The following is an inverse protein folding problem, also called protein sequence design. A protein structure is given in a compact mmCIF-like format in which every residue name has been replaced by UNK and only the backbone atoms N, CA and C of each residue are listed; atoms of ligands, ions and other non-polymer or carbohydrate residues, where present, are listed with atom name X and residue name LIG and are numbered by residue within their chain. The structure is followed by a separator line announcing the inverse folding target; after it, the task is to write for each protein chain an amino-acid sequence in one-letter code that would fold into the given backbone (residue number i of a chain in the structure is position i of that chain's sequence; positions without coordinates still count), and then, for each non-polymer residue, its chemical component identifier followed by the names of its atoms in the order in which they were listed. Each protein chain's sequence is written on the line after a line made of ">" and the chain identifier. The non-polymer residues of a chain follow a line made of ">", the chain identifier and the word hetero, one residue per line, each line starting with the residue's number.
data_IF_423926399885
#
_entry.id   IF_423926399885
#
_cell.length_a   1.000
_cell.length_b   1.000
_cell.length_c   1.000
_cell.angle_alpha   90.00
_cell.angle_beta   90.00
_cell.angle_gamma   90.00
#
_symmetry.space_group_name_H-M   'P 1'
#
loop_
_entity.id
_entity.type
_entity.pdbx_description
1 polymer ?
#
# COMPACT_ATOMS: atom_id res chain seq x y z
N UNK A 1 -27.43 46.78 -10.89
CA UNK A 1 -26.93 45.38 -11.26
C UNK A 1 -27.45 44.12 -10.30
N UNK A 2 -27.38 43.65 -11.75
CA UNK A 2 -28.65 42.20 -11.43
C UNK A 2 -27.37 41.11 -10.73
N UNK A 3 -27.87 41.01 -9.14
CA UNK A 3 -27.00 39.77 -8.74
C UNK A 3 -27.12 38.61 -9.28
N UNK A 4 -25.85 37.72 -9.71
CA UNK A 4 -25.87 36.72 -9.98
C UNK A 4 -25.34 35.40 -9.02
N UNK A 5 -27.09 35.14 -8.63
CA UNK A 5 -26.97 34.20 -7.52
C UNK A 5 -27.07 32.74 -7.57
N UNK A 6 -25.26 32.59 -7.80
CA UNK A 6 -24.66 30.69 -7.74
C UNK A 6 -25.23 30.53 -6.52
N UNK A 7 -26.01 29.65 -5.92
CA UNK A 7 -26.35 29.12 -5.05
C UNK A 7 -27.35 28.32 -5.54
N UNK A 8 -26.96 26.65 -6.00
CA UNK A 8 -27.46 25.40 -6.21
C UNK A 8 -26.21 25.03 -5.05
N UNK A 9 -27.25 24.76 -3.88
CA UNK A 9 -27.29 23.37 -3.32
C UNK A 9 -27.39 22.27 -3.43
N UNK A 10 -25.96 21.67 -4.14
CA UNK A 10 -26.94 20.22 -4.70
C UNK A 10 -27.04 19.58 -3.88
N UNK A 11 -28.44 18.80 -3.85
CA UNK A 11 -28.81 17.52 -2.59
C UNK A 11 -29.00 16.16 -3.12
N UNK A 12 -28.85 16.38 -5.08
CA UNK A 12 -29.18 15.10 -5.81
C UNK A 12 -27.71 14.19 -4.81
N UNK A 13 -28.63 12.47 -4.64
CA UNK A 13 -27.56 12.04 -4.06
C UNK A 13 -27.74 10.66 -5.61
N UNK A 14 -26.38 10.02 -5.74
CA UNK A 14 -26.30 9.22 -6.95
C UNK A 14 -25.77 7.66 -6.51
N UNK A 15 -26.84 6.95 -6.38
CA UNK A 15 -26.30 5.71 -5.78
C UNK A 15 -25.93 4.81 -6.85
N UNK A 16 -24.82 4.22 -6.65
CA UNK A 16 -24.19 3.81 -7.27
C UNK A 16 -25.11 2.26 -8.29
N UNK A 17 -24.55 1.64 -9.60
CA UNK A 17 -25.38 1.01 -10.37
C UNK A 17 -25.63 -0.32 -9.06
N UNK A 18 -26.86 -1.11 -9.72
CA UNK A 18 -26.43 -2.31 -8.73
C UNK A 18 -25.10 -3.52 -8.92
N UNK A 19 -25.38 -3.27 -9.82
CA UNK A 19 -24.03 -4.31 -10.39
C UNK A 19 -22.75 -4.29 -9.94
N UNK A 20 -22.29 -2.85 -9.76
CA UNK A 20 -21.07 -2.20 -9.01
C UNK A 20 -21.59 -2.97 -7.51
N UNK A 21 -22.33 -2.44 -6.84
CA UNK A 21 -22.32 -3.12 -5.69
C UNK A 21 -22.02 -4.53 -5.56
N UNK A 22 -23.21 -5.24 -6.05
CA UNK A 22 -22.94 -6.38 -6.03
C UNK A 22 -21.38 -7.40 -5.80
N UNK A 23 -20.50 -6.57 -6.81
CA UNK A 23 -19.35 -7.18 -7.26
C UNK A 23 -18.10 -6.38 -6.02
N UNK A 24 -18.75 -5.33 -5.23
CA UNK A 24 -17.78 -4.47 -4.92
C UNK A 24 -17.16 -5.41 -3.31
N UNK A 25 -16.16 -4.96 -2.92
CA UNK A 25 -15.52 -5.27 -1.53
C UNK A 25 -16.31 -5.25 -0.36
N UNK A 26 -16.63 -3.73 -0.51
CA UNK A 26 -17.86 -3.34 0.70
C UNK A 26 -19.47 -3.46 -0.27
N UNK A 27 -19.82 -4.52 0.01
CA UNK A 27 -21.65 -4.62 -1.09
C UNK A 27 -22.73 -3.75 -0.42
N UNK A 28 -22.71 -2.26 -0.40
CA UNK A 28 -23.75 -1.24 -0.17
C UNK A 28 -23.51 -0.77 1.32
N UNK A 29 -24.28 0.14 1.58
CA UNK A 29 -24.54 0.88 2.87
C UNK A 29 -24.46 -0.02 3.94
N UNK A 30 -25.39 -0.93 3.75
CA UNK A 30 -25.18 -1.43 5.13
C UNK A 30 -24.18 -3.19 5.23
N UNK A 31 -23.52 -2.98 4.56
CA UNK A 31 -22.20 -3.81 4.93
C UNK A 31 -21.33 -2.58 5.03
N UNK A 32 -20.88 -1.52 4.86
CA UNK A 32 -20.47 -0.66 5.55
C UNK A 32 -20.83 -0.30 6.72
N UNK A 33 -21.99 0.36 7.48
CA UNK A 33 -22.77 -0.31 8.44
C UNK A 33 -21.91 -1.05 9.08
N UNK A 34 -22.03 -2.07 9.31
CA UNK A 34 -21.35 -3.54 9.73
C UNK A 34 -19.71 -3.24 9.96
N UNK A 35 -19.50 -3.13 9.21
CA UNK A 35 -17.64 -3.08 9.14
C UNK A 35 -17.31 -1.45 10.11
N UNK A 36 -18.33 -0.69 10.44
CA UNK A 36 -18.33 0.34 10.89
C UNK A 36 -18.86 0.24 12.00
N UNK A 37 -19.86 -0.66 12.56
CA UNK A 37 -20.00 -1.29 13.81
C UNK A 37 -19.40 -1.95 14.53
N UNK A 38 -18.43 -3.21 13.65
CA UNK A 38 -17.38 -3.41 13.94
C UNK A 38 -16.42 -2.58 14.82
N UNK A 39 -15.85 -2.23 13.97
CA UNK A 39 -14.59 -1.38 14.41
C UNK A 39 -15.10 -0.23 15.75
N UNK A 40 -15.77 0.03 15.48
CA UNK A 40 -16.28 0.40 17.38
C UNK A 40 -16.84 0.09 18.03
N UNK A 41 -17.06 -1.60 18.11
CA UNK A 41 -17.09 -2.11 18.95
C UNK A 41 -15.94 -2.48 19.36
N UNK A 42 -14.79 -3.15 18.72
CA UNK A 42 -13.31 -3.50 18.89
C UNK A 42 -12.41 -2.95 18.13
N UNK A 43 -11.79 -1.84 18.09
CA UNK A 43 -11.12 -1.32 17.23
C UNK A 43 -10.00 -2.17 16.95
N UNK A 44 -9.71 -2.48 18.56
CA UNK A 44 -7.72 -3.38 18.18
C UNK A 44 -8.12 -4.74 17.55
N UNK A 45 -9.50 -5.12 17.77
CA UNK A 45 -9.18 -6.55 17.24
C UNK A 45 -10.05 -6.58 15.94
N UNK A 46 -10.32 -4.97 15.59
CA UNK A 46 -10.89 -4.87 14.14
C UNK A 46 -9.54 -4.44 13.35
N UNK A 47 -8.77 -3.86 13.61
CA UNK A 47 -7.02 -3.62 12.94
C UNK A 47 -6.28 -4.89 13.35
N UNK A 48 -6.52 -5.75 14.19
CA UNK A 48 -5.23 -6.87 14.83
C UNK A 48 -5.73 -7.64 13.63
N UNK A 49 -6.91 -8.12 13.40
CA UNK A 49 -7.45 -9.10 12.58
C UNK A 49 -7.05 -8.25 11.21
N UNK A 50 -7.82 -7.55 11.17
CA UNK A 50 -7.46 -6.90 9.16
C UNK A 50 -5.70 -7.42 8.94
N UNK A 51 -4.73 -6.50 9.70
CA UNK A 51 -3.77 -6.37 9.77
C UNK A 51 -2.59 -8.22 9.67
N UNK A 52 -3.33 -8.94 10.04
CA UNK A 52 -3.09 -10.77 10.00
C UNK A 52 -3.30 -10.92 8.81
N UNK A 53 -4.92 -10.55 8.14
CA UNK A 53 -5.13 -10.87 6.97
C UNK A 53 -4.78 -10.28 5.74
N UNK A 54 -4.02 -9.47 5.65
CA UNK A 54 -3.66 -8.52 4.72
C UNK A 54 -2.47 -8.55 4.55
N UNK A 55 -1.26 -8.47 5.72
CA UNK A 55 -0.01 -8.15 5.62
C UNK A 55 1.19 -9.78 6.60
N UNK A 56 1.69 -9.75 5.39
CA UNK A 56 2.34 -11.27 5.78
C UNK A 56 3.59 -10.41 6.89
N UNK A 57 3.93 -11.21 7.87
CA UNK A 57 4.59 -10.78 8.97
C UNK A 57 5.92 -11.60 9.34
N UNK A 58 7.38 -11.36 9.18
CA UNK A 58 8.46 -11.99 9.50
C UNK A 58 8.18 -12.86 10.70
N UNK A 59 7.82 -11.76 12.05
CA UNK A 59 6.91 -11.55 13.48
C UNK A 59 6.12 -11.03 13.86
N UNK A 60 5.11 -12.20 13.85
CA UNK A 60 3.78 -11.73 14.17
C UNK A 60 3.47 -10.61 15.32
N UNK A 61 2.84 -9.61 15.52
CA UNK A 61 2.81 -8.98 16.40
C UNK A 61 2.05 -9.26 17.67
N UNK A 62 1.97 -9.34 19.20
CA UNK A 62 1.46 -9.68 20.09
C UNK A 62 0.33 -8.33 20.21
N UNK A 63 0.66 -7.00 20.41
CA UNK A 63 0.03 -5.74 21.04
C UNK A 63 -0.12 -5.16 19.68
N UNK A 64 -1.26 -4.99 19.51
CA UNK A 64 -2.19 -4.07 18.10
C UNK A 64 -1.74 -2.30 18.51
N UNK A 65 -1.92 -1.74 19.48
CA UNK A 65 -1.80 -0.17 19.91
C UNK A 65 -1.35 -0.48 21.11
N UNK A 66 -0.31 0.23 21.31
CA UNK A 66 0.46 1.01 22.19
C UNK A 66 -0.08 2.28 22.64
N UNK A 67 -0.46 2.70 23.17
CA UNK A 67 -0.97 4.69 23.66
C UNK A 67 -0.52 4.84 24.88
N UNK A 68 0.13 4.06 25.91
CA UNK A 68 0.92 4.54 27.17
C UNK A 68 2.18 5.12 27.26
N UNK A 69 2.30 5.54 25.86
CA UNK A 69 3.42 6.85 25.99
C UNK A 69 2.64 8.02 25.04
N UNK A 70 1.33 8.26 24.82
CA UNK A 70 0.91 9.24 24.34
C UNK A 70 2.02 10.71 24.34
N UNK A 71 1.91 11.35 22.85
CA UNK A 71 1.38 11.08 21.74
C UNK A 71 2.02 10.51 20.95
N UNK A 72 3.05 10.05 21.24
CA UNK A 72 3.61 8.71 20.90
C UNK A 72 3.16 7.04 20.64
N UNK A 73 2.08 7.13 19.79
CA UNK A 73 1.10 5.99 19.78
C UNK A 73 1.94 4.85 18.85
N UNK A 74 2.09 3.39 18.94
CA UNK A 74 2.66 2.18 18.54
C UNK A 74 1.78 1.14 18.21
N UNK A 75 1.73 1.22 16.54
CA UNK A 75 0.43 0.32 16.05
C UNK A 75 2.05 -1.21 15.78
N UNK A 76 1.34 -2.14 16.26
CA UNK A 76 1.75 -3.27 16.13
C UNK A 76 4.04 -3.16 16.05
N UNK A 77 3.93 -2.77 17.32
CA UNK A 77 5.44 -2.24 17.78
C UNK A 77 5.96 -3.29 18.20
N UNK A 78 5.62 -4.75 18.33
CA UNK A 78 6.54 -5.64 18.50
C UNK A 78 6.39 -6.48 17.12
N UNK A 79 5.93 -6.30 15.96
CA UNK A 79 5.96 -7.05 15.12
C UNK A 79 7.07 -6.68 14.01
N UNK A 80 7.38 -7.51 12.86
CA UNK A 80 8.42 -7.43 12.20
C UNK A 80 7.76 -8.16 10.85
N UNK A 81 7.84 -6.93 9.64
CA UNK A 81 7.52 -6.77 8.39
C UNK A 81 8.91 -6.38 7.84
N UNK A 82 8.47 -6.53 6.21
CA UNK A 82 9.58 -6.00 4.84
C UNK A 82 7.93 -5.35 3.86
N UNK A 83 8.06 -4.14 3.66
CA UNK A 83 7.12 -3.60 2.64
C UNK A 83 7.73 -4.41 1.50
N UNK A 84 8.66 -4.61 0.97
CA UNK A 84 9.43 -4.94 -0.55
C UNK A 84 8.87 -6.20 -0.70
N UNK A 85 8.96 -7.06 0.65
CA UNK A 85 8.55 -8.59 0.34
C UNK A 85 6.73 -8.43 0.33
N UNK A 86 6.06 -7.78 1.03
CA UNK A 86 4.32 -7.69 0.86
C UNK A 86 4.50 -7.13 -0.73
N UNK A 87 4.93 -6.43 -1.29
CA UNK A 87 4.74 -6.10 -2.07
C UNK A 87 5.18 -6.68 -3.83
N UNK A 88 5.86 -7.58 -3.27
CA UNK A 88 6.80 -7.77 -4.27
C UNK A 88 7.05 -9.77 -4.35
N UNK A 89 7.33 -9.97 -3.44
CA UNK A 89 7.51 -11.57 -3.12
C UNK A 89 6.84 -12.14 -2.60
N UNK A 90 5.33 -11.59 -1.89
CA UNK A 90 3.95 -12.61 -2.03
C UNK A 90 3.41 -12.98 -2.93
N UNK A 91 3.71 -12.31 -3.82
CA UNK A 91 3.21 -12.28 -5.20
C UNK A 91 3.56 -13.61 -5.98
N UNK A 92 4.80 -13.53 -6.30
CA UNK A 92 5.79 -14.81 -6.43
C UNK A 92 5.31 -16.00 -5.96
N UNK A 93 5.45 -16.34 -4.50
CA UNK A 93 4.92 -17.52 -3.77
C UNK A 93 3.42 -17.63 -4.57
N UNK A 94 2.48 -16.73 -4.32
CA UNK A 94 1.28 -16.43 -4.73
C UNK A 94 0.77 -17.02 -6.04
N UNK A 95 1.36 -17.47 -6.79
CA UNK A 95 1.34 -17.58 -8.51
C UNK A 95 1.35 -16.38 -8.85
N UNK A 96 1.25 -15.56 -8.80
CA UNK A 96 0.99 -14.22 -9.55
C UNK A 96 2.59 -13.70 -10.40
N UNK A 97 3.95 -14.63 -10.35
CA UNK A 97 5.05 -14.35 -10.95
C UNK A 97 4.85 -13.66 -12.19
N UNK A 98 4.18 -14.18 -13.03
CA UNK A 98 3.88 -13.63 -14.67
C UNK A 98 2.78 -12.50 -14.33
N UNK A 99 1.99 -12.07 -13.57
CA UNK A 99 0.74 -11.08 -13.47
C UNK A 99 1.79 -9.84 -13.66
N UNK A 100 1.08 -9.10 -14.64
CA UNK A 100 1.95 -7.60 -14.85
C UNK A 100 1.61 -6.84 -13.56
N UNK A 101 2.83 -6.31 -13.23
CA UNK A 101 2.62 -5.54 -11.70
C UNK A 101 2.74 -4.00 -11.93
N UNK A 102 3.74 -3.87 -12.81
CA UNK A 102 3.58 -2.14 -13.39
C UNK A 102 3.27 -2.30 -14.82
N UNK A 103 2.21 -1.52 -15.17
CA UNK A 103 2.07 -0.75 -16.62
C UNK A 103 2.66 0.66 -16.42
N UNK A 104 3.59 0.56 -17.35
CA UNK A 104 4.41 2.15 -17.46
C UNK A 104 3.72 2.69 -18.79
N UNK A 105 3.40 3.76 -19.04
CA UNK A 105 3.05 4.98 -20.51
C UNK A 105 4.02 5.98 -20.33
N UNK A 106 4.54 6.16 -21.39
CA UNK A 106 5.65 7.51 -21.44
C UNK A 106 4.76 8.78 -22.10
N UNK A 107 5.27 9.88 -21.90
CA UNK A 107 4.58 10.85 -22.65
C UNK A 107 4.49 10.29 -24.36
N UNK A 108 5.53 9.89 -24.75
CA UNK A 108 5.00 9.23 -25.95
C UNK A 108 3.79 8.42 -26.46
N UNK A 109 2.86 7.86 -25.67
CA UNK A 109 2.55 7.02 -25.45
C UNK A 109 3.07 5.48 -26.03
N UNK A 110 4.80 5.21 -25.43
CA UNK A 110 4.67 3.93 -25.34
C UNK A 110 4.31 2.90 -23.95
N UNK A 111 4.37 1.97 -24.31
CA UNK A 111 3.29 1.07 -23.06
C UNK A 111 4.53 0.00 -22.76
N UNK A 112 5.02 -0.03 -21.65
CA UNK A 112 5.76 -1.00 -21.13
C UNK A 112 5.26 -1.77 -19.84
N UNK A 113 5.20 -2.72 -20.52
CA UNK A 113 4.47 -3.65 -18.79
C UNK A 113 5.70 -4.50 -18.92
N UNK A 114 5.48 -4.75 -16.98
CA UNK A 114 6.55 -5.49 -16.16
C UNK A 114 5.72 -6.13 -15.26
N UNK A 115 6.24 -7.89 -15.69
CA UNK A 115 5.46 -8.72 -14.32
C UNK A 115 6.56 -8.88 -13.37
N UNK A 116 5.35 -9.16 -12.02
CA UNK A 116 5.99 -9.18 -10.80
C UNK A 116 7.30 -9.64 -10.23
N UNK A 117 7.65 -10.94 -11.52
CA UNK A 117 9.30 -11.61 -11.60
C UNK A 117 9.93 -10.93 -12.04
N UNK A 118 9.94 -9.70 -12.94
CA UNK A 118 10.91 -8.85 -13.45
C UNK A 118 11.18 -7.93 -13.24
N UNK A 119 10.27 -7.22 -11.92
CA UNK A 119 10.23 -6.01 -11.01
C UNK A 119 10.86 -6.37 -10.23
N UNK A 120 10.86 -7.43 -9.01
CA UNK A 120 11.88 -8.30 -8.04
C UNK A 120 13.18 -8.90 -8.78
N UNK A 121 12.85 -8.94 -9.28
CA UNK A 121 14.63 -8.88 -10.26
C UNK A 121 15.10 -7.60 -9.83
N UNK A 122 14.79 -6.77 -11.06
CA UNK A 122 15.02 -5.45 -11.10
C UNK A 122 15.08 -4.91 -9.97
N UNK A 123 15.00 -5.04 -8.71
CA UNK A 123 14.61 -4.47 -7.05
C UNK A 123 15.85 -5.25 -6.49
N UNK A 124 15.92 -6.62 -6.44
CA UNK A 124 16.66 -7.52 -6.23
C UNK A 124 18.33 -7.35 -6.48
N UNK A 125 18.61 -6.69 -7.75
CA UNK A 125 19.17 -6.33 -8.03
C UNK A 125 20.11 -4.69 -7.99
N UNK A 126 19.37 -4.05 -7.68
CA UNK A 126 19.21 -2.45 -7.44
C UNK A 126 19.64 -2.84 -5.86
N UNK A 127 18.53 -3.14 -4.81
CA UNK A 127 19.27 -3.37 -3.67
C UNK A 127 20.60 -4.03 -3.31
N UNK A 128 21.09 -5.08 -4.00
CA UNK A 128 22.19 -5.50 -3.67
C UNK A 128 23.19 -4.29 -4.34
N UNK A 129 22.88 -3.85 -5.40
CA UNK A 129 24.04 -2.24 -5.56
C UNK A 129 24.33 -1.48 -4.22
N UNK A 130 23.19 -0.98 -3.81
CA UNK A 130 22.88 -0.41 -2.85
C UNK A 130 23.60 -0.92 -1.52
N UNK A 131 23.73 -1.94 -0.95
CA UNK A 131 24.77 -2.80 -0.04
C UNK A 131 25.81 -3.09 -0.34
N UNK A 132 26.43 -2.79 -1.92
CA UNK A 132 27.62 -2.96 -2.00
C UNK A 132 28.29 -1.50 -1.95
N UNK A 133 27.41 -0.56 -1.98
CA UNK A 133 28.20 1.03 -1.74
C UNK A 133 28.02 1.01 0.11
N UNK A 134 27.66 0.01 0.60
CA UNK A 134 27.73 0.32 2.65
C UNK A 134 26.62 0.97 3.09
N UNK A 135 25.18 0.75 2.15
CA UNK A 135 24.13 1.70 2.50
C UNK A 135 23.63 0.47 3.54
N UNK A 136 22.94 0.61 4.91
CA UNK A 136 22.47 -0.17 5.62
C UNK A 136 21.28 0.27 6.45
N UNK A 137 20.69 -0.87 6.74
CA UNK A 137 19.05 -0.40 7.65
C UNK A 137 19.22 0.83 8.63
N UNK A 138 18.76 1.59 7.93
CA UNK A 138 18.02 2.92 9.05
C UNK A 138 19.00 4.48 7.89
N UNK A 139 19.74 3.95 6.80
CA UNK A 139 20.41 5.28 6.28
C UNK A 139 19.56 5.72 5.41
N UNK A 140 19.40 7.41 4.96
CA UNK A 140 18.60 7.61 4.04
C UNK A 140 19.36 7.89 2.70
N UNK A 141 18.43 7.76 1.94
CA UNK A 141 18.70 7.45 0.72
C UNK A 141 17.51 8.47 -0.32
N UNK A 142 18.52 10.00 -0.90
CA UNK A 142 17.82 10.34 -1.49
C UNK A 142 17.22 10.00 -3.02
N UNK A 143 16.22 9.64 -3.54
CA UNK A 143 15.68 9.39 -4.76
C UNK A 143 15.94 10.67 -5.87
N UNK A 144 16.47 10.91 -6.77
CA UNK A 144 15.74 12.24 -7.64
C UNK A 144 15.55 11.52 -9.13
N UNK A 145 14.34 10.98 -9.15
CA UNK A 145 14.32 10.60 -10.58
C UNK A 145 12.92 11.06 -10.86
N UNK A 146 12.33 10.92 -12.49
CA UNK A 146 11.12 11.10 -13.22
C UNK A 146 9.90 9.92 -12.66
N UNK A 147 9.19 10.06 -12.94
CA UNK A 147 7.92 9.13 -13.14
C UNK A 147 8.44 8.00 -14.44
N UNK A 148 8.89 6.51 -13.17
CA UNK A 148 9.25 5.94 -14.14
C UNK A 148 9.47 4.64 -13.56
N UNK A 149 9.68 2.93 -14.35
CA UNK A 149 9.69 1.92 -13.44
C UNK A 149 11.17 1.72 -12.20
N UNK A 150 12.36 2.44 -12.97
CA UNK A 150 13.21 2.80 -11.90
C UNK A 150 13.24 3.40 -10.63
N UNK A 151 12.15 4.11 -10.74
CA UNK A 151 11.81 4.96 -9.40
C UNK A 151 11.27 4.42 -8.50
N UNK A 152 10.10 2.99 -9.06
CA UNK A 152 9.92 1.76 -8.00
C UNK A 152 10.85 1.03 -7.74
N UNK A 153 11.62 0.53 -8.90
CA UNK A 153 13.10 -0.34 -8.26
C UNK A 153 13.59 0.75 -7.07
N UNK A 154 13.74 1.76 -7.24
CA UNK A 154 14.68 2.43 -6.19
C UNK A 154 14.01 2.47 -4.70
N UNK A 155 12.72 3.40 -4.71
CA UNK A 155 12.29 2.86 -3.82
C UNK A 155 11.87 1.59 -3.69
N UNK A 156 11.28 0.58 -3.69
CA UNK A 156 11.24 -1.08 -3.22
C UNK A 156 12.60 -1.34 -2.66
N UNK A 157 13.82 -0.83 -3.59
CA UNK A 157 14.97 -1.51 -3.17
C UNK A 157 15.39 -0.97 -1.79
N UNK A 158 14.97 0.03 -1.39
CA UNK A 158 15.69 0.74 -0.28
C UNK A 158 14.94 -0.20 0.83
N UNK A 159 13.30 -0.01 0.57
CA UNK A 159 12.38 -0.24 1.70
C UNK A 159 12.68 -2.01 1.74
N UNK A 160 13.24 -2.84 0.73
CA UNK A 160 13.97 -3.87 0.95
C UNK A 160 15.17 -3.99 1.99
N UNK A 161 16.12 -3.32 1.94
CA UNK A 161 17.28 -3.14 2.69
C UNK A 161 17.16 -2.54 3.86
N UNK A 162 16.04 -2.03 4.41
CA UNK A 162 15.39 -0.97 5.49
C UNK A 162 16.23 0.60 5.65
N UNK A 163 16.44 0.89 4.60
CA UNK A 163 16.84 2.12 3.96
C UNK A 163 15.23 2.90 4.07
N UNK A 164 16.16 4.24 4.71
CA UNK A 164 14.56 5.27 4.36
C UNK A 164 14.86 6.02 3.42
N UNK A 165 13.82 5.79 2.16
CA UNK A 165 13.55 6.61 1.33
C UNK A 165 13.21 7.81 1.03
#
# INVERSE_FOLDING_TARGET
>A
MADIETFKQETRIFEPAPSFVQSAAISGMDAYRALVAEAEQDEQGFWGRLAREHLQWQTPFTKVLDESDAPFYKWFGDGKLNVSYNCLDVHLHNGNADKVAVIFETDSGDVTKVTYQELHKKVCQFANGLKSLGIKKGDRVVIYMPMSIEGVVAMQACARIGATH
#
